data_IF_292076812921
#
_entry.id   IF_292076812921
#
_cell.length_a   1.000
_cell.length_b   1.000
_cell.length_c   1.000
_cell.angle_alpha   90.00
_cell.angle_beta   90.00
_cell.angle_gamma   90.00
#
_symmetry.space_group_name_H-M   'P 1'
#
loop_
_entity.id
_entity.type
_entity.pdbx_description
1 polymer ?
#
# COMPACT_ATOMS: atom_id res chain seq x y z
N UNK A 1 30.01 23.06 10.34
CA UNK A 1 29.09 22.81 9.49
C UNK A 1 27.78 23.49 9.14
N UNK A 2 27.76 23.82 7.92
CA UNK A 2 26.42 23.93 7.27
C UNK A 2 25.33 23.73 7.48
N UNK A 3 24.45 23.51 8.33
CA UNK A 3 23.10 23.38 8.77
C UNK A 3 22.61 23.38 7.82
N UNK A 4 22.60 22.80 6.55
CA UNK A 4 21.35 22.11 5.03
C UNK A 4 19.75 22.10 5.80
N UNK A 5 19.41 23.75 5.07
CA UNK A 5 17.65 23.58 5.91
C UNK A 5 16.96 22.49 5.16
N UNK A 6 16.28 21.51 6.01
CA UNK A 6 15.35 20.54 5.59
C UNK A 6 14.21 20.94 4.84
N UNK A 7 13.90 20.73 3.91
CA UNK A 7 12.61 21.14 3.15
C UNK A 7 11.40 19.63 3.15
N UNK A 8 10.35 20.35 4.39
CA UNK A 8 9.06 19.13 4.35
C UNK A 8 8.15 19.93 3.27
N UNK A 9 7.40 18.75 2.79
CA UNK A 9 6.26 19.25 1.91
C UNK A 9 5.27 18.03 2.14
N UNK A 10 4.07 18.23 2.81
CA UNK A 10 2.92 16.74 3.12
C UNK A 10 3.63 15.96 4.39
N UNK A 11 4.30 16.50 5.10
CA UNK A 11 5.16 15.66 6.33
C UNK A 11 6.28 15.25 6.01
N UNK A 12 6.42 15.40 4.22
CA UNK A 12 7.56 14.13 3.80
C UNK A 12 8.84 14.81 3.79
N UNK A 13 10.24 14.66 4.00
CA UNK A 13 11.16 15.21 3.72
C UNK A 13 12.21 14.86 2.94
N UNK A 14 11.58 16.40 1.96
CA UNK A 14 11.87 16.11 0.44
C UNK A 14 13.37 16.43 0.19
N UNK A 15 14.57 17.01 0.65
CA UNK A 15 15.97 16.89 0.61
C UNK A 15 16.41 15.45 0.41
N UNK A 16 15.73 14.96 1.79
CA UNK A 16 16.20 13.40 2.29
C UNK A 16 15.73 12.53 1.13
N UNK A 17 14.85 12.80 0.51
CA UNK A 17 13.96 12.16 -0.67
C UNK A 17 15.12 11.97 -2.41
N UNK A 18 15.09 13.11 -2.43
CA UNK A 18 15.83 13.73 -3.17
C UNK A 18 17.74 12.81 -3.41
N UNK A 19 18.43 13.12 -1.71
CA UNK A 19 19.47 12.66 -1.55
C UNK A 19 19.46 11.26 -1.41
N UNK A 20 18.57 10.53 -1.50
CA UNK A 20 18.13 8.88 -1.39
C UNK A 20 18.30 8.67 -2.90
N UNK A 21 17.22 9.77 -3.98
CA UNK A 21 17.31 9.01 -5.30
C UNK A 21 18.39 8.95 -6.12
N UNK A 22 19.41 9.90 -5.59
CA UNK A 22 21.05 10.56 -5.32
C UNK A 22 21.79 8.79 -5.34
N UNK A 23 21.63 8.83 -4.34
CA UNK A 23 22.34 7.42 -3.60
C UNK A 23 21.98 6.53 -4.35
N UNK A 24 20.55 5.82 -4.50
CA UNK A 24 19.71 4.85 -5.93
C UNK A 24 20.48 5.32 -7.15
N UNK A 25 20.99 6.20 -7.66
CA UNK A 25 21.27 6.13 -8.78
C UNK A 25 22.73 5.89 -9.04
N UNK A 26 23.53 6.17 -7.58
CA UNK A 26 25.04 5.68 -7.50
C UNK A 26 25.73 4.27 -7.31
N UNK A 27 24.19 3.37 -6.54
CA UNK A 27 24.14 2.34 -6.08
C UNK A 27 22.89 1.60 -6.15
N UNK A 28 22.74 1.00 -7.45
CA UNK A 28 21.13 0.24 -7.32
C UNK A 28 21.05 -0.43 -6.53
N UNK A 29 22.09 -1.20 -5.90
CA UNK A 29 22.01 -2.39 -4.92
C UNK A 29 20.71 -2.13 -3.93
N UNK A 30 21.20 -0.74 -3.42
CA UNK A 30 20.28 -0.09 -2.09
C UNK A 30 18.95 -0.32 -2.21
N UNK A 31 18.33 -0.68 -4.08
CA UNK A 31 16.79 0.01 -3.60
C UNK A 31 15.90 -1.27 -4.33
N UNK A 32 16.85 -2.37 -3.67
CA UNK A 32 16.17 -3.72 -3.95
C UNK A 32 15.99 -4.04 -2.25
N UNK A 33 14.37 -4.18 -2.29
CA UNK A 33 14.02 -4.43 -1.09
C UNK A 33 13.19 -5.95 -1.61
N UNK A 34 12.87 -6.76 -0.12
CA UNK A 34 12.19 -7.96 0.25
C UNK A 34 11.60 -8.01 1.28
N UNK A 35 10.23 -7.89 1.13
CA UNK A 35 9.30 -7.68 2.33
C UNK A 35 8.70 -9.13 2.43
N UNK A 36 8.42 -9.90 3.49
CA UNK A 36 8.08 -10.56 4.30
C UNK A 36 6.83 -10.78 5.21
N UNK A 37 6.39 -11.88 5.18
CA UNK A 37 4.94 -12.11 5.96
C UNK A 37 4.68 -13.77 6.23
N UNK A 38 4.60 -14.07 7.33
CA UNK A 38 4.51 -15.58 8.04
C UNK A 38 2.59 -15.45 8.45
N UNK A 39 2.27 -16.39 7.64
CA UNK A 39 0.59 -16.59 7.92
C UNK A 39 0.32 -17.87 8.66
N UNK A 40 -0.22 -17.97 10.05
CA UNK A 40 -0.82 -19.08 10.59
C UNK A 40 -2.11 -19.35 10.18
N UNK A 41 -2.94 -20.61 10.09
CA UNK A 41 -4.18 -21.14 10.28
C UNK A 41 -4.19 -20.95 11.81
N UNK A 42 -5.31 -20.46 12.49
CA UNK A 42 -6.23 -20.66 13.47
C UNK A 42 -6.98 -21.83 13.48
N UNK A 43 -8.03 -20.86 13.57
CA UNK A 43 -9.46 -22.29 13.32
C UNK A 43 -10.20 -21.44 12.57
N UNK A 44 -11.61 -22.85 11.28
CA UNK A 44 -12.08 -22.17 10.28
C UNK A 44 -11.56 -21.18 9.53
N UNK A 45 -11.93 -20.69 9.32
CA UNK A 45 -11.27 -19.78 8.12
C UNK A 45 -10.27 -18.69 8.90
N UNK A 46 -10.57 -18.24 10.19
CA UNK A 46 -9.78 -17.69 10.90
C UNK A 46 -8.31 -17.59 10.53
N UNK A 47 -7.23 -16.75 10.16
CA UNK A 47 -5.62 -17.46 9.91
C UNK A 47 -5.08 -15.59 10.61
N UNK A 48 -3.93 -15.98 11.39
CA UNK A 48 -2.91 -14.34 11.45
C UNK A 48 -2.15 -14.46 10.53
N UNK A 49 -1.68 -13.37 10.04
CA UNK A 49 -0.27 -12.90 9.41
C UNK A 49 0.67 -11.96 10.47
N UNK A 50 1.76 -12.25 10.09
CA UNK A 50 2.77 -11.70 10.97
C UNK A 50 3.60 -10.63 10.24
N UNK A 51 4.04 -9.72 10.41
CA UNK A 51 5.15 -9.15 9.38
C UNK A 51 6.26 -8.36 10.46
N UNK A 52 7.38 -9.00 10.64
CA UNK A 52 8.69 -8.03 11.30
C UNK A 52 9.82 -8.57 10.35
N UNK A 53 10.29 -8.89 9.74
CA UNK A 53 11.93 -8.82 9.06
C UNK A 53 11.28 -8.16 7.62
N UNK A 54 11.98 -7.69 7.02
CA UNK A 54 12.32 -7.39 5.54
C UNK A 54 13.79 -7.32 5.14
N UNK A 55 14.33 -7.42 4.03
CA UNK A 55 15.75 -7.09 3.48
C UNK A 55 15.58 -5.40 3.06
N UNK A 56 16.43 -4.68 2.88
CA UNK A 56 16.46 -3.43 2.50
C UNK A 56 17.80 -2.41 2.30
N UNK A 57 17.99 -1.65 1.85
CA UNK A 57 19.42 -1.07 1.75
C UNK A 57 20.50 -2.00 2.18
N UNK A 58 20.68 -2.77 1.51
CA UNK A 58 21.60 -4.19 1.71
C UNK A 58 21.66 -4.80 3.03
N UNK A 59 20.68 -4.37 3.47
CA UNK A 59 21.16 -5.54 5.18
C UNK A 59 19.48 -6.02 5.59
N UNK A 60 18.89 -7.41 6.53
CA UNK A 60 17.88 -7.37 7.17
C UNK A 60 17.91 -6.39 8.07
N UNK A 61 16.46 -5.96 8.34
CA UNK A 61 16.26 -5.42 9.39
C UNK A 61 14.92 -6.07 10.36
N UNK A 62 15.04 -5.81 11.44
CA UNK A 62 14.17 -6.56 12.21
C UNK A 62 13.29 -5.80 13.06
N UNK A 63 12.13 -5.86 13.24
CA UNK A 63 11.31 -4.48 13.65
C UNK A 63 11.24 -5.37 15.24
N UNK A 64 11.29 -4.78 16.26
CA UNK A 64 11.18 -5.01 17.96
C UNK A 64 9.44 -5.29 17.82
N UNK A 65 8.86 -4.55 17.79
CA UNK A 65 7.53 -5.16 17.71
C UNK A 65 6.74 -5.43 16.43
N UNK A 66 6.40 -6.81 16.06
CA UNK A 66 5.82 -7.34 14.90
C UNK A 66 4.08 -6.96 14.71
N UNK A 67 3.84 -6.48 13.67
CA UNK A 67 2.37 -6.18 12.78
C UNK A 67 1.91 -7.35 12.91
N UNK A 68 0.99 -7.75 13.57
CA UNK A 68 -0.10 -9.05 12.99
C UNK A 68 -1.47 -8.33 12.89
N UNK A 69 -1.69 -8.90 11.68
CA UNK A 69 -2.84 -8.97 11.00
C UNK A 69 -4.24 -9.98 11.16
N UNK A 70 -5.13 -10.05 11.95
CA UNK A 70 -6.00 -10.96 11.93
C UNK A 70 -6.84 -11.25 10.86
N UNK A 71 -7.42 -12.09 10.28
CA UNK A 71 -8.06 -12.28 8.65
C UNK A 71 -9.46 -13.55 9.28
N UNK A 72 -10.77 -12.94 8.37
CA UNK A 72 -11.78 -14.06 8.69
C UNK A 72 -12.56 -13.68 7.68
N UNK A 73 -13.43 -14.61 7.81
CA UNK A 73 -14.30 -14.73 6.76
C UNK A 73 -16.04 -14.16 7.52
N UNK A 74 -16.35 -13.47 6.97
CA UNK A 74 -17.71 -13.05 7.92
C UNK A 74 -19.07 -14.10 7.54
N UNK A 75 -19.83 -14.19 8.82
CA UNK A 75 -20.38 -15.24 8.51
C UNK A 75 -21.75 -15.74 7.39
N UNK A 76 -21.69 -15.10 6.40
CA UNK A 76 -22.03 -14.89 5.15
C UNK A 76 -21.48 -16.31 4.37
N UNK A 77 -19.94 -16.29 4.40
CA UNK A 77 -18.81 -16.73 3.97
C UNK A 77 -18.43 -17.72 4.94
N UNK A 78 -19.24 -18.64 6.08
CA UNK A 78 -18.90 -19.20 7.18
C UNK A 78 -17.88 -19.11 8.25
N UNK A 79 -17.46 -17.65 8.21
CA UNK A 79 -16.21 -17.15 9.32
C UNK A 79 -17.22 -16.53 10.77
N UNK A 80 -16.55 -15.73 11.53
CA UNK A 80 -16.81 -15.07 12.66
C UNK A 80 -16.85 -14.11 12.45
N UNK A 81 -15.97 -13.26 11.61
CA UNK A 81 -15.91 -11.81 11.75
C UNK A 81 -15.12 -11.55 13.15
N UNK A 82 -14.21 -12.04 13.09
CA UNK A 82 -13.04 -11.95 13.41
C UNK A 82 -11.86 -10.67 13.17
N UNK A 83 -11.58 -10.60 12.15
CA UNK A 83 -10.94 -9.73 11.44
C UNK A 83 -11.63 -9.69 9.81
N UNK A 84 -10.93 -8.28 9.33
CA UNK A 84 -11.57 -8.37 8.00
C UNK A 84 -11.04 -9.52 6.88
N UNK A 85 -11.77 -9.43 5.97
CA UNK A 85 -11.61 -10.70 4.91
C UNK A 85 -10.59 -10.62 4.45
N UNK A 86 -9.81 -11.37 3.97
CA UNK A 86 -8.48 -11.83 2.97
C UNK A 86 -8.45 -10.81 1.79
N UNK A 87 -9.56 -10.65 1.01
CA UNK A 87 -9.61 -9.79 -0.36
C UNK A 87 -9.87 -8.34 0.04
N UNK A 88 -10.37 -7.74 1.09
CA UNK A 88 -10.17 -6.79 1.81
C UNK A 88 -8.74 -5.92 2.19
N UNK A 89 -8.57 -6.86 2.80
CA UNK A 89 -6.70 -6.50 3.28
C UNK A 89 -6.42 -6.56 1.56
N UNK A 90 -6.76 -6.98 0.40
CA UNK A 90 -5.47 -7.00 -0.58
C UNK A 90 -6.31 -4.89 -0.84
N UNK A 91 -7.55 -4.89 -0.76
CA UNK A 91 -8.06 -3.12 -1.43
C UNK A 91 -7.15 -2.55 -0.33
N UNK A 92 -6.99 -2.73 1.25
CA UNK A 92 -6.83 -1.70 2.60
C UNK A 92 -5.17 -1.94 1.98
N UNK A 93 -3.90 -3.09 1.56
CA UNK A 93 -2.96 -2.79 1.20
C UNK A 93 -2.61 -2.08 -0.26
N UNK A 94 -3.37 -2.07 -1.47
CA UNK A 94 -3.84 -0.75 -2.47
C UNK A 94 -3.61 0.09 -1.84
N UNK A 95 -4.93 0.58 -1.25
CA UNK A 95 -5.26 2.56 -1.21
C UNK A 95 -4.01 2.62 -0.22
N UNK A 96 -3.05 1.65 0.62
CA UNK A 96 -1.93 2.24 1.54
C UNK A 96 -1.07 2.49 0.89
N UNK A 97 -0.79 1.73 -0.74
CA UNK A 97 0.68 1.87 -1.25
C UNK A 97 0.19 2.90 -2.34
N UNK A 98 -0.87 3.35 -2.95
CA UNK A 98 -1.70 4.43 -3.93
C UNK A 98 -1.16 5.74 -2.92
N UNK A 99 -2.10 5.71 -2.01
CA UNK A 99 -1.83 7.16 -1.08
C UNK A 99 -0.09 7.63 -0.52
N UNK A 100 0.34 6.59 -0.27
CA UNK A 100 1.89 7.30 0.25
C UNK A 100 2.64 7.09 -0.80
N UNK A 101 2.57 6.70 -2.05
CA UNK A 101 3.24 7.24 -3.90
C UNK A 101 2.88 8.58 -3.84
N UNK A 102 1.39 8.23 -4.02
CA UNK A 102 1.17 9.54 -4.31
C UNK A 102 1.17 11.07 -3.73
N UNK A 103 1.40 11.01 -2.36
CA UNK A 103 2.26 12.13 -1.24
C UNK A 103 3.17 12.06 -1.08
N UNK A 104 3.89 11.17 -1.94
CA UNK A 104 5.47 11.25 -1.98
C UNK A 104 5.76 12.07 -3.31
N UNK A 105 4.87 11.47 -4.14
CA UNK A 105 5.31 12.47 -5.42
C UNK A 105 4.78 14.08 -5.91
N UNK A 106 3.54 14.07 -5.14
CA UNK A 106 3.05 15.32 -5.16
C UNK A 106 4.51 16.34 -4.29
N UNK A 107 4.89 15.45 -3.33
CA UNK A 107 5.74 16.65 -2.10
C UNK A 107 7.09 17.00 -2.87
N UNK A 108 7.69 15.40 -3.98
CA UNK A 108 8.70 15.92 -4.49
C UNK A 108 8.33 16.92 -5.60
N UNK A 109 7.22 17.15 -5.96
CA UNK A 109 7.07 18.24 -7.15
C UNK A 109 6.51 19.85 -6.46
N UNK A 110 6.85 19.68 -5.00
CA UNK A 110 6.29 20.95 -4.21
C UNK A 110 4.61 21.22 -3.76
N UNK A 111 3.98 20.10 -4.34
CA UNK A 111 2.40 20.26 -4.12
C UNK A 111 2.19 19.53 -2.81
N UNK A 112 1.24 20.69 -2.56
CA UNK A 112 0.95 20.75 -1.04
C UNK A 112 -0.58 20.24 -1.15
N UNK A 113 -0.69 18.87 -0.43
CA UNK A 113 -2.02 18.18 0.05
C UNK A 113 -2.61 18.39 1.37
N UNK A 114 -3.81 19.09 1.12
CA UNK A 114 -4.33 19.59 2.81
C UNK A 114 -5.05 18.16 3.07
N UNK A 115 -5.94 17.25 2.27
CA UNK A 115 -6.30 15.90 2.53
C UNK A 115 -6.51 15.07 1.49
N UNK A 116 -6.39 13.62 1.80
CA UNK A 116 -6.73 12.38 0.58
C UNK A 116 -7.48 11.59 1.28
N UNK A 117 -8.52 11.25 0.29
CA UNK A 117 -9.59 10.32 0.89
C UNK A 117 -9.24 9.16 -0.56
N UNK A 118 -9.48 7.93 0.00
CA UNK A 118 -9.52 7.26 -1.58
C UNK A 118 -10.83 6.31 -1.45
N UNK A 119 -11.40 5.78 -2.09
CA UNK A 119 -12.33 4.59 -2.01
C UNK A 119 -11.84 3.46 -2.70
N UNK A 120 -11.88 2.34 -2.75
CA UNK A 120 -11.39 1.15 -3.67
C UNK A 120 -12.92 0.23 -3.30
N UNK A 121 -13.31 -0.25 -4.69
CA UNK A 121 -14.32 -0.89 -4.67
C UNK A 121 -14.13 -2.35 -5.78
N UNK A 122 -14.14 -3.38 -5.22
CA UNK A 122 -13.62 -4.36 -6.87
C UNK A 122 -14.88 -5.85 -6.57
N UNK A 123 -15.06 -6.33 -7.70
CA UNK A 123 -16.28 -7.70 -7.50
C UNK A 123 -15.20 -8.64 -7.70
N UNK A 124 -15.81 -9.90 -7.19
CA UNK A 124 -15.81 -11.32 -7.11
C UNK A 124 -17.00 -12.28 -7.30
N UNK A 125 -16.47 -13.39 -8.30
CA UNK A 125 -17.20 -13.97 -8.31
C UNK A 125 -16.76 -15.45 -7.09
N UNK A 126 -17.83 -15.94 -6.29
CA UNK A 126 -17.26 -17.25 -5.76
C UNK A 126 -17.72 -18.40 -6.41
N UNK A 127 -17.89 -18.01 -7.66
CA UNK A 127 -18.03 -19.47 -8.47
C UNK A 127 -16.48 -19.58 -9.44
N UNK A 128 -15.54 -18.71 -9.51
CA UNK A 128 -14.70 -18.95 -9.54
C UNK A 128 -13.52 -19.38 -8.64
N UNK A 129 -13.54 -19.26 -7.19
CA UNK A 129 -13.06 -20.00 -6.05
C UNK A 129 -13.48 -21.15 -5.99
N UNK A 130 -14.71 -21.68 -6.12
CA UNK A 130 -15.03 -22.98 -5.77
C UNK A 130 -15.51 -23.58 -7.43
N UNK A 131 -14.64 -23.25 -8.67
CA UNK A 131 -14.41 -23.37 -9.81
C UNK A 131 -15.72 -24.27 -10.26
N UNK A 132 -16.91 -23.28 -10.43
CA UNK A 132 -17.94 -23.77 -10.40
C UNK A 132 -18.30 -23.76 -12.44
N UNK A 133 -17.67 -22.52 -12.68
CA UNK A 133 -17.81 -22.70 -14.27
C UNK A 133 -15.97 -22.58 -14.88
N UNK A 134 -16.37 -23.24 -16.35
CA UNK A 134 -15.10 -22.71 -17.34
C UNK A 134 -14.81 -21.07 -16.64
N UNK A 135 -13.51 -20.31 -17.30
CA UNK A 135 -13.14 -19.15 -17.23
C UNK A 135 -13.89 -18.14 -16.00
N UNK A 136 -14.42 -18.40 -15.21
CA UNK A 136 -14.37 -17.47 -13.85
C UNK A 136 -13.24 -16.90 -12.98
N UNK A 137 -12.86 -15.98 -13.18
CA UNK A 137 -11.28 -15.56 -12.63
C UNK A 137 -11.77 -15.60 -11.07
N UNK A 138 -10.98 -16.28 -10.01
CA UNK A 138 -10.80 -16.77 -8.88
C UNK A 138 -10.73 -15.59 -7.74
N UNK A 139 -10.58 -14.68 -8.35
CA UNK A 139 -9.40 -13.38 -8.00
C UNK A 139 -11.08 -11.95 -8.41
N UNK A 140 -9.93 -10.73 -8.12
CA UNK A 140 -10.96 -9.48 -8.73
C UNK A 140 -11.28 -9.55 -9.77
N UNK A 141 -11.92 -9.10 -10.10
CA UNK A 141 -12.18 -8.72 -12.18
C UNK A 141 -11.07 -7.07 -12.41
N UNK A 142 -11.49 -6.57 -11.36
CA UNK A 142 -10.67 -5.33 -11.42
C UNK A 142 -11.28 -4.65 -9.85
N UNK A 143 -10.21 -3.61 -10.22
CA UNK A 143 -10.66 -2.70 -8.94
C UNK A 143 -10.26 -1.03 -9.54
N UNK A 144 -11.79 -0.53 -8.61
CA UNK A 144 -12.23 0.93 -9.14
C UNK A 144 -11.54 1.95 -8.13
N UNK A 145 -11.03 2.82 -7.85
CA UNK A 145 -10.65 3.65 -7.12
C UNK A 145 -11.05 5.05 -7.73
N UNK A 146 -11.34 5.56 -6.63
CA UNK A 146 -12.14 6.91 -6.34
C UNK A 146 -11.23 8.02 -5.28
N UNK A 147 -10.82 9.08 -5.84
CA UNK A 147 -10.16 9.71 -5.16
C UNK A 147 -11.14 10.87 -4.61
N UNK A 148 -10.49 11.55 -3.39
CA UNK A 148 -11.20 12.89 -3.22
C UNK A 148 -9.76 13.68 -2.30
N UNK A 149 -9.73 14.68 -3.29
CA UNK A 149 -8.39 15.46 -2.88
C UNK A 149 -8.39 16.98 -2.79
N UNK A 150 -8.16 17.52 -1.05
CA UNK A 150 -8.18 18.79 -1.51
C UNK A 150 -6.31 19.41 -1.13
N UNK A 151 -6.95 20.39 -2.10
CA UNK A 151 -5.27 21.05 -2.48
C UNK A 151 -5.42 22.09 -3.41
N UNK A 152 -4.10 23.38 -2.89
CA UNK A 152 -4.52 24.45 -3.95
C UNK A 152 -3.61 24.46 -5.52
N UNK A 153 -3.73 22.66 -6.01
CA UNK A 153 -3.17 22.68 -6.91
C UNK A 153 -4.17 22.59 -8.13
N UNK A 154 -3.92 22.51 -9.40
CA UNK A 154 -5.00 22.61 -9.85
C UNK A 154 -5.45 21.60 -10.43
N UNK A 155 -6.26 21.09 -10.92
CA UNK A 155 -7.44 19.71 -11.83
C UNK A 155 -6.26 18.95 -12.41
N UNK A 156 -5.43 19.71 -13.37
CA UNK A 156 -4.76 19.10 -14.31
C UNK A 156 -3.51 18.59 -13.39
N UNK A 157 -2.67 19.10 -12.52
CA UNK A 157 -1.56 18.47 -11.83
C UNK A 157 -1.87 17.43 -11.29
N UNK A 158 -3.31 17.54 -10.46
CA UNK A 158 -3.72 16.51 -9.68
C UNK A 158 -3.84 15.22 -10.58
N UNK A 159 -4.59 15.46 -11.59
CA UNK A 159 -4.77 14.26 -12.53
C UNK A 159 -3.12 13.87 -12.90
N UNK A 160 -2.21 14.87 -13.44
CA UNK A 160 -1.02 13.85 -13.37
C UNK A 160 -0.67 13.29 -12.31
N UNK A 161 -0.45 13.54 -10.95
CA UNK A 161 -0.30 12.81 -10.03
C UNK A 161 -0.74 11.60 -9.95
N UNK A 162 -2.27 11.45 -10.31
CA UNK A 162 -2.72 9.87 -10.08
C UNK A 162 -2.43 9.14 -11.66
N UNK A 163 -2.33 9.89 -12.55
CA UNK A 163 -2.13 9.06 -13.84
C UNK A 163 -0.35 8.40 -13.47
N UNK A 164 0.53 8.81 -12.65
CA UNK A 164 1.69 8.52 -12.59
C UNK A 164 1.93 7.07 -11.81
N UNK A 165 2.48 6.54 -12.51
CA UNK A 165 2.90 5.09 -12.75
C UNK A 165 3.22 4.31 -11.11
N UNK A 166 1.95 3.90 -10.64
CA UNK A 166 2.99 3.35 -9.01
C UNK A 166 3.23 1.76 -9.04
#
# INVERSE_FOLDING_TARGET
MKTQTQTIVNGVNVTQLFETIDSIKENTEIAKFNFRAQNKWIDGTENHTTVREYYGACKTHTRTKPHTFVKDEPPVLLGNDNGANPVEYLLAGLAGCITTSLVAYASAKGVKIDSIESTLEGDIDLQGLFQLGDNINPGYDGINITFKIESDASNETLQELIETPI
#
